data_IF_091471335016
#
_entry.id   IF_091471335016
#
_cell.length_a   1.000
_cell.length_b   1.000
_cell.length_c   1.000
_cell.angle_alpha   90.00
_cell.angle_beta   90.00
_cell.angle_gamma   90.00
#
_symmetry.space_group_name_H-M   'P 1'
#
loop_
_entity.id
_entity.type
_entity.pdbx_description
1 polymer ?
#
# COMPACT_ATOMS: atom_id res chain seq x y z
N UNK A 1 8.97 9.92 -5.62
CA UNK A 1 9.39 11.30 -5.65
C UNK A 1 10.72 11.18 -4.30
N UNK A 2 11.98 11.49 -4.93
CA UNK A 2 13.15 11.13 -4.14
C UNK A 2 13.69 12.68 -3.99
N UNK A 3 14.31 12.66 -2.87
CA UNK A 3 15.19 14.06 -2.75
C UNK A 3 16.47 13.64 -2.02
N UNK A 4 17.69 13.80 -2.14
CA UNK A 4 18.83 13.49 -1.28
C UNK A 4 18.64 14.78 -0.33
N UNK A 5 19.51 14.26 0.88
CA UNK A 5 19.19 15.63 1.99
C UNK A 5 20.65 16.90 1.40
N UNK A 6 19.45 18.12 0.62
CA UNK A 6 20.50 19.01 0.44
C UNK A 6 19.99 19.62 -0.92
N UNK A 7 19.32 18.69 -1.54
CA UNK A 7 18.35 19.33 -2.93
C UNK A 7 17.92 20.78 -2.65
N UNK A 8 17.71 21.39 -3.26
CA UNK A 8 17.11 22.64 -3.44
C UNK A 8 15.78 23.09 -4.47
N UNK A 9 16.18 21.97 -5.20
CA UNK A 9 15.09 21.45 -6.24
C UNK A 9 14.29 20.19 -6.84
N UNK A 10 13.10 19.94 -7.31
CA UNK A 10 12.79 18.80 -7.28
C UNK A 10 12.89 18.27 -8.72
N UNK A 11 13.70 17.23 -9.11
CA UNK A 11 14.09 16.87 -10.61
C UNK A 11 12.73 15.73 -11.25
N UNK A 12 12.17 16.36 -11.93
CA UNK A 12 11.14 15.70 -12.76
C UNK A 12 12.08 14.19 -13.77
N UNK A 13 11.44 13.46 -13.64
CA UNK A 13 12.34 12.30 -14.04
C UNK A 13 11.68 11.83 -16.11
N UNK A 14 12.34 12.49 -16.83
CA UNK A 14 11.84 12.17 -18.51
C UNK A 14 11.39 11.06 -19.17
N UNK A 15 10.51 10.61 -18.94
CA UNK A 15 9.84 9.37 -19.32
C UNK A 15 8.09 9.46 -18.87
N UNK A 16 7.87 9.73 -19.39
CA UNK A 16 6.22 10.12 -19.14
C UNK A 16 5.04 9.23 -18.27
N UNK A 17 5.69 8.11 -17.63
CA UNK A 17 5.11 7.04 -17.11
C UNK A 17 5.07 7.71 -14.90
N UNK A 18 4.14 7.04 -14.79
CA UNK A 18 3.86 6.78 -13.22
C UNK A 18 4.27 6.28 -12.18
N UNK A 19 5.18 6.29 -11.27
CA UNK A 19 5.25 5.30 -10.22
C UNK A 19 4.56 5.05 -9.02
N UNK A 20 3.41 4.58 -8.98
CA UNK A 20 2.15 5.04 -7.37
C UNK A 20 2.82 4.26 -6.36
N UNK A 21 3.72 3.49 -6.40
CA UNK A 21 3.84 2.74 -5.09
C UNK A 21 5.53 2.10 -5.27
N UNK A 22 5.98 2.67 -4.81
CA UNK A 22 7.18 1.76 -4.26
C UNK A 22 8.12 0.77 -2.91
N UNK A 23 9.04 0.25 -3.01
CA UNK A 23 9.28 -0.46 -1.82
C UNK A 23 10.72 -1.00 -2.22
N UNK A 24 11.12 -0.88 -0.97
CA UNK A 24 12.89 -1.66 -1.32
C UNK A 24 12.77 -2.95 -0.46
N UNK A 25 13.36 -3.73 -1.78
CA UNK A 25 13.02 -5.24 -1.25
C UNK A 25 14.70 -5.94 -1.67
N UNK A 26 15.64 -6.60 -0.58
CA UNK A 26 16.66 -7.24 -0.94
C UNK A 26 17.53 -6.27 -1.27
N UNK A 27 17.93 -4.81 -0.81
CA UNK A 27 18.97 -3.95 -1.80
C UNK A 27 18.03 -3.34 -3.26
N UNK A 28 17.45 -3.72 -4.04
CA UNK A 28 16.79 -2.93 -4.74
C UNK A 28 14.97 -2.40 -4.66
N UNK A 29 15.05 -1.66 -5.58
CA UNK A 29 13.69 -0.42 -5.25
C UNK A 29 12.95 -1.44 -6.46
N UNK A 30 11.57 -1.86 -5.85
CA UNK A 30 10.37 -1.84 -6.78
C UNK A 30 9.15 -1.03 -6.36
N UNK A 31 8.29 -1.16 -7.88
CA UNK A 31 7.38 0.20 -8.07
C UNK A 31 6.58 -0.59 -8.72
N UNK A 32 5.44 -0.16 -8.43
CA UNK A 32 3.87 -0.61 -9.40
C UNK A 32 3.68 1.02 -10.14
N UNK A 33 3.50 0.62 -11.38
CA UNK A 33 3.43 1.82 -11.96
C UNK A 33 2.72 2.04 -13.34
N UNK A 34 2.47 2.88 -14.08
CA UNK A 34 1.99 2.99 -15.39
C UNK A 34 3.38 3.49 -16.37
N UNK A 35 4.10 2.83 -17.04
CA UNK A 35 4.69 2.98 -17.96
C UNK A 35 4.27 3.21 -19.08
N UNK A 36 5.24 4.74 -20.27
CA UNK A 36 4.34 5.34 -21.44
C UNK A 36 3.37 3.87 -22.04
N UNK A 37 2.09 4.47 -22.38
CA UNK A 37 1.10 3.22 -22.88
C UNK A 37 0.34 2.64 -22.15
N UNK A 38 -0.37 3.04 -20.99
CA UNK A 38 -1.69 2.66 -20.38
C UNK A 38 -2.05 1.49 -19.17
N UNK A 39 -0.94 0.63 -19.38
CA UNK A 39 -1.39 -0.54 -18.18
C UNK A 39 -0.65 -0.25 -17.38
N UNK A 40 -0.98 -0.78 -16.15
CA UNK A 40 -0.25 -1.00 -14.83
C UNK A 40 0.69 -2.00 -14.55
N UNK A 41 2.06 -1.84 -14.77
CA UNK A 41 3.33 -2.72 -14.25
C UNK A 41 4.10 -2.89 -13.20
N UNK A 42 4.67 -3.46 -12.77
CA UNK A 42 5.28 -4.49 -11.72
C UNK A 42 6.60 -3.67 -12.58
N UNK A 43 7.25 -3.13 -11.86
CA UNK A 43 8.77 -2.52 -11.86
C UNK A 43 9.81 -2.61 -11.09
N UNK A 44 11.36 -3.14 -12.00
CA UNK A 44 12.45 -3.02 -11.24
C UNK A 44 12.82 -1.46 -11.42
N UNK A 45 13.28 -0.96 -10.51
CA UNK A 45 13.87 1.12 -10.69
C UNK A 45 15.20 0.93 -9.97
N UNK A 46 15.85 0.90 -10.90
CA UNK A 46 16.94 1.27 -10.69
C UNK A 46 17.41 3.30 -10.86
N UNK A 47 18.11 3.83 -10.12
CA UNK A 47 18.36 4.69 -9.09
C UNK A 47 19.62 5.45 -10.60
N UNK A 48 19.40 6.56 -11.48
CA UNK A 48 20.95 6.77 -11.62
C UNK A 48 21.59 8.11 -10.96
N UNK A 49 22.56 8.51 -11.39
CA UNK A 49 23.55 9.26 -10.80
C UNK A 49 23.04 10.44 -11.04
N UNK A 50 22.00 10.95 -12.00
CA UNK A 50 21.23 11.81 -12.72
C UNK A 50 19.98 11.71 -12.04
N UNK A 51 18.98 11.40 -10.93
CA UNK A 51 17.81 10.85 -10.39
C UNK A 51 16.82 10.54 -11.68
N UNK A 52 17.29 9.89 -12.61
CA UNK A 52 16.64 9.20 -13.61
C UNK A 52 16.26 7.45 -13.44
N UNK A 53 14.95 7.31 -13.52
CA UNK A 53 14.71 6.02 -13.29
C UNK A 53 14.81 5.08 -14.52
N UNK A 54 15.77 4.41 -14.31
CA UNK A 54 15.67 3.31 -15.35
C UNK A 54 14.53 1.61 -14.92
N UNK A 55 13.30 1.27 -15.92
CA UNK A 55 12.77 0.23 -15.51
C UNK A 55 14.02 -0.55 -16.37
N UNK A 56 13.75 -1.81 -15.37
CA UNK A 56 14.77 -2.96 -15.88
C UNK A 56 14.21 -3.84 -15.87
N UNK A 57 12.85 -4.33 -15.82
CA UNK A 57 11.88 -5.13 -15.84
C UNK A 57 10.45 -5.15 -15.84
N UNK A 58 9.50 -5.74 -16.32
CA UNK A 58 8.11 -4.97 -15.97
C UNK A 58 7.18 -6.62 -16.25
N UNK A 59 6.21 -6.81 -15.68
CA UNK A 59 4.85 -7.81 -15.66
C UNK A 59 3.57 -6.91 -15.58
N UNK A 60 2.85 -6.90 -16.21
CA UNK A 60 1.44 -6.80 -16.64
C UNK A 60 0.56 -7.20 -14.99
N UNK A 61 0.30 -6.50 -14.43
CA UNK A 61 -0.38 -6.29 -12.85
C UNK A 61 -1.96 -6.33 -13.59
N UNK A 62 -2.58 -7.88 -13.07
CA UNK A 62 -4.22 -8.31 -13.22
C UNK A 62 -5.05 -6.90 -13.00
N UNK A 63 -5.47 -5.68 -13.51
CA UNK A 63 -6.61 -4.69 -13.34
C UNK A 63 -7.86 -5.58 -14.27
N UNK A 64 -8.90 -5.77 -13.16
CA UNK A 64 -9.82 -5.55 -13.20
C UNK A 64 -10.58 -5.30 -12.04
N UNK A 65 -11.16 -3.97 -11.68
CA UNK A 65 -11.88 -4.11 -10.48
C UNK A 65 -13.46 -4.05 -11.41
N UNK A 66 -14.56 -4.56 -10.35
CA UNK A 66 -15.75 -5.03 -10.43
C UNK A 66 -16.30 -3.40 -11.01
N UNK A 67 -17.02 -3.77 -12.12
CA UNK A 67 -17.99 -2.16 -12.74
C UNK A 67 -18.66 -1.76 -11.28
N UNK A 68 -18.63 -0.53 -11.21
CA UNK A 68 -19.53 -0.16 -10.39
C UNK A 68 -17.98 0.41 -8.84
N UNK A 69 -17.02 -0.17 -9.19
CA UNK A 69 -15.84 -0.14 -8.16
C UNK A 69 -15.46 1.63 -7.94
N UNK A 70 -15.29 2.44 -6.96
CA UNK A 70 -14.75 3.69 -6.37
C UNK A 70 -13.40 3.99 -6.62
N UNK A 71 -12.59 4.27 -5.69
CA UNK A 71 -11.44 4.40 -6.23
C UNK A 71 -10.47 3.09 -5.62
N UNK A 72 -9.41 3.20 -5.76
CA UNK A 72 -8.22 1.99 -5.86
C UNK A 72 -7.19 2.40 -5.06
N UNK A 73 -6.90 1.60 -3.66
CA UNK A 73 -6.10 1.72 -3.04
C UNK A 73 -5.12 0.56 -3.77
N UNK A 74 -3.54 0.88 -3.70
CA UNK A 74 -2.52 0.15 -4.10
C UNK A 74 -1.72 0.52 -3.13
N UNK A 75 -0.73 -0.58 -2.52
CA UNK A 75 0.13 -0.70 -1.63
C UNK A 75 1.35 -1.41 -1.92
N UNK A 76 3.09 -1.64 -1.53
CA UNK A 76 3.89 -2.31 -2.05
C UNK A 76 4.71 -2.63 -0.89
N UNK A 77 4.46 -3.81 -0.18
CA UNK A 77 5.25 -3.91 1.68
C UNK A 77 5.97 -4.62 1.09
N UNK A 78 7.46 -4.71 1.85
CA UNK A 78 8.41 -5.99 2.23
C UNK A 78 7.81 -6.20 3.42
N UNK A 79 7.99 -7.59 3.81
CA UNK A 79 7.36 -8.65 4.93
C UNK A 79 8.44 -9.56 4.98
N UNK A 80 8.81 -9.57 6.36
CA UNK A 80 9.76 -11.40 6.48
C UNK A 80 10.08 -12.05 5.28
N UNK A 81 11.14 -11.12 4.22
CA UNK A 81 11.81 -11.51 2.59
C UNK A 81 10.90 -11.50 1.73
N UNK A 82 9.24 -11.23 1.74
CA UNK A 82 8.47 -11.47 0.87
C UNK A 82 8.08 -9.80 0.44
N UNK A 83 7.66 -9.81 -0.93
CA UNK A 83 7.26 -8.67 -1.60
C UNK A 83 6.05 -8.68 -1.54
N UNK A 84 4.88 -7.74 -1.38
CA UNK A 84 3.41 -8.32 -0.64
C UNK A 84 3.27 -6.74 -1.71
N UNK A 85 1.97 -7.10 -2.73
CA UNK A 85 1.54 -6.20 -3.10
C UNK A 85 -0.33 -6.06 -2.93
N UNK A 86 -0.79 -5.27 -2.31
CA UNK A 86 -2.16 -5.09 -1.71
C UNK A 86 -2.99 -4.16 -2.75
N UNK A 87 -4.26 -4.52 -3.86
CA UNK A 87 -5.04 -4.34 -4.20
C UNK A 87 -6.26 -4.06 -3.81
N UNK A 88 -6.83 -2.51 -2.98
CA UNK A 88 -8.10 -2.53 -2.56
C UNK A 88 -8.81 -1.74 -3.57
N UNK A 89 -10.12 -1.98 -3.03
CA UNK A 89 -11.10 -2.24 -4.09
C UNK A 89 -12.30 -1.51 -3.31
N UNK A 90 -13.00 -0.07 -3.59
CA UNK A 90 -13.38 0.80 -2.67
C UNK A 90 -14.60 0.96 -3.20
N UNK A 91 -16.54 0.99 -2.47
CA UNK A 91 -17.37 1.45 -3.41
C UNK A 91 -17.33 2.70 -3.51
N UNK A 92 -18.45 3.50 -4.08
CA UNK A 92 -19.00 4.67 -4.08
C UNK A 92 -18.01 5.72 -5.36
N UNK A 93 -18.59 6.80 -5.50
CA UNK A 93 -18.04 7.57 -6.36
C UNK A 93 -16.84 8.43 -5.96
N UNK A 94 -15.59 8.52 -6.07
CA UNK A 94 -14.59 9.19 -6.24
C UNK A 94 -14.66 10.95 -6.41
N UNK A 95 -15.90 11.55 -7.22
CA UNK A 95 -16.18 12.68 -7.54
C UNK A 95 -17.25 13.37 -6.61
N UNK A 96 -18.07 12.42 -5.80
CA UNK A 96 -19.34 12.82 -5.20
C UNK A 96 -18.73 12.55 -3.47
N UNK A 97 -17.38 11.49 -3.31
CA UNK A 97 -16.61 11.74 -1.94
C UNK A 97 -17.99 11.03 -0.79
N UNK A 98 -18.87 10.12 -1.78
CA UNK A 98 -20.07 9.23 -1.04
C UNK A 98 -19.59 8.31 -1.12
N UNK A 99 -19.65 7.55 0.63
CA UNK A 99 -19.58 5.68 0.62
C UNK A 99 -18.20 5.47 -0.17
N UNK A 100 -16.74 6.93 -0.04
CA UNK A 100 -15.65 6.25 -0.42
C UNK A 100 -14.38 5.68 0.44
N UNK A 101 -15.11 5.42 1.72
CA UNK A 101 -14.47 4.73 2.58
C UNK A 101 -14.90 3.11 2.91
N UNK A 102 -15.85 2.64 2.17
CA UNK A 102 -16.17 1.08 1.98
C UNK A 102 -15.38 0.58 1.13
N UNK A 103 -15.05 -0.44 2.12
CA UNK A 103 -14.46 -1.45 1.35
C UNK A 103 -14.81 -2.73 0.73
N UNK A 104 -14.85 -2.69 -0.67
CA UNK A 104 -15.63 -3.83 -1.29
C UNK A 104 -14.51 -5.28 -1.10
N UNK A 105 -13.34 -5.40 -1.77
CA UNK A 105 -12.26 -6.74 -1.29
C UNK A 105 -10.99 -5.57 -1.52
N UNK A 106 -9.77 -6.26 -0.70
CA UNK A 106 -8.43 -6.25 -0.86
C UNK A 106 -7.77 -7.71 -1.35
N UNK A 107 -7.52 -7.57 -2.28
CA UNK A 107 -6.65 -8.77 -2.65
C UNK A 107 -5.13 -8.29 -2.56
N UNK A 108 -4.58 -9.49 -2.22
CA UNK A 108 -3.16 -9.67 -1.84
C UNK A 108 -2.12 -10.63 -2.65
N UNK A 109 -0.87 -10.07 -3.35
CA UNK A 109 0.17 -10.70 -4.13
C UNK A 109 0.98 -11.00 -3.48
N UNK A 110 2.02 -12.00 -3.56
CA UNK A 110 3.22 -12.21 -3.66
C UNK A 110 3.60 -12.09 -4.81
N UNK A 111 4.87 -11.21 -4.86
CA UNK A 111 5.89 -11.35 -6.33
C UNK A 111 7.09 -12.24 -6.14
N UNK A 112 6.84 -13.01 -6.98
CA UNK A 112 8.09 -13.55 -7.24
C UNK A 112 8.91 -12.83 -8.10
N UNK A 113 10.01 -11.92 -7.86
CA UNK A 113 11.05 -11.56 -8.79
C UNK A 113 11.59 -11.78 -9.52
N UNK A 114 12.27 -13.12 -9.12
CA UNK A 114 12.95 -13.84 -10.28
C UNK A 114 11.75 -14.65 -11.62
N UNK A 115 11.15 -15.00 -11.17
CA UNK A 115 9.77 -15.52 -12.35
C UNK A 115 9.36 -14.47 -12.63
N UNK A 116 9.03 -13.07 -12.41
CA UNK A 116 8.41 -12.25 -12.37
C UNK A 116 6.92 -12.27 -12.73
N UNK A 117 6.19 -13.26 -11.85
CA UNK A 117 4.96 -13.61 -11.31
C UNK A 117 4.19 -13.08 -10.26
N UNK A 118 2.61 -13.17 -10.20
CA UNK A 118 2.31 -12.85 -9.18
C UNK A 118 1.27 -13.67 -8.21
N UNK A 119 1.36 -14.39 -7.06
CA UNK A 119 0.89 -15.34 -6.82
C UNK A 119 -0.47 -14.47 -5.40
N UNK A 120 -1.47 -14.77 -6.27
CA UNK A 120 -2.78 -14.20 -4.69
C UNK A 120 -2.47 -15.19 -3.33
N UNK A 121 -2.48 -14.18 -2.47
CA UNK A 121 -2.26 -14.84 -0.97
C UNK A 121 -3.45 -14.69 -0.42
N UNK A 122 -3.97 -16.29 0.15
CA UNK A 122 -5.22 -16.13 0.74
C UNK A 122 -5.09 -16.38 2.23
N UNK A 123 -3.85 -16.07 2.95
CA UNK A 123 -3.83 -15.84 4.52
C UNK A 123 -2.65 -15.15 4.79
N UNK A 124 -2.42 -13.89 5.04
CA UNK A 124 -1.37 -13.18 5.74
C UNK A 124 -0.98 -13.48 7.19
N UNK A 125 -1.07 -14.79 7.60
CA UNK A 125 -0.70 -15.59 8.94
C UNK A 125 -0.71 -14.58 10.04
N UNK A 126 0.82 -14.93 10.56
CA UNK A 126 0.61 -14.09 12.02
C UNK A 126 1.40 -12.46 11.67
N UNK A 127 0.77 -12.03 10.68
CA UNK A 127 1.39 -10.72 10.22
C UNK A 127 -0.60 -9.51 10.50
N UNK A 128 0.09 -8.59 10.66
CA UNK A 128 -0.71 -7.15 10.61
C UNK A 128 -0.33 -6.07 9.53
N UNK A 129 -0.72 -5.44 9.12
CA UNK A 129 -0.39 -4.24 8.27
C UNK A 129 -1.36 -3.06 8.30
N UNK A 130 -0.78 -2.20 7.97
CA UNK A 130 -1.16 -0.81 8.60
C UNK A 130 -0.36 0.16 7.09
N UNK A 131 -1.95 0.68 7.05
CA UNK A 131 -2.05 1.67 5.52
C UNK A 131 -2.44 3.07 5.89
N UNK A 132 -1.65 3.52 5.78
CA UNK A 132 -2.25 5.48 5.64
C UNK A 132 -2.96 6.01 3.91
N UNK A 133 -3.85 6.30 4.02
CA UNK A 133 -4.49 6.62 2.30
C UNK A 133 -3.74 7.11 1.57
N UNK A 134 -2.39 7.90 1.87
CA UNK A 134 -1.84 8.35 1.21
C UNK A 134 -0.16 8.39 1.30
N UNK A 135 0.19 8.04 2.44
CA UNK A 135 1.41 7.64 2.73
C UNK A 135 2.58 6.12 2.86
N UNK A 136 1.81 5.31 2.42
CA UNK A 136 2.23 4.11 2.21
C UNK A 136 1.86 3.08 3.20
N UNK A 137 2.64 2.38 3.34
CA UNK A 137 2.03 1.16 4.91
C UNK A 137 3.32 0.51 5.24
N UNK A 138 3.30 -0.31 6.04
CA UNK A 138 4.28 -1.44 6.25
C UNK A 138 3.16 -2.46 7.31
N UNK A 139 4.08 -4.04 7.43
CA UNK A 139 3.52 -4.90 8.08
C UNK A 139 4.32 -5.35 9.81
N UNK A 140 3.87 -6.24 10.33
CA UNK A 140 4.43 -6.33 11.49
C UNK A 140 3.98 -8.00 11.76
N UNK A 141 4.82 -8.83 12.86
CA UNK A 141 4.25 -9.73 13.49
C UNK A 141 2.96 -9.47 14.22
N UNK A 142 1.96 -9.55 14.30
CA UNK A 142 0.53 -9.62 14.80
C UNK A 142 1.16 -10.11 16.80
N UNK A 143 1.13 -11.31 16.57
CA UNK A 143 1.51 -11.76 17.90
C UNK A 143 2.16 -11.09 18.83
N UNK A 144 3.82 -10.61 18.42
CA UNK A 144 4.56 -9.96 19.42
C UNK A 144 4.01 -8.60 19.61
N UNK A 145 3.10 -7.60 18.96
CA UNK A 145 2.60 -6.77 19.40
C UNK A 145 0.84 -6.44 19.91
N UNK A 146 0.07 -8.23 19.87
CA UNK A 146 -1.04 -7.83 20.51
C UNK A 146 -2.25 -7.84 19.45
N UNK A 147 -2.14 -7.35 17.91
CA UNK A 147 -2.46 -7.38 16.79
C UNK A 147 -3.39 -8.58 16.53
N UNK A 148 -4.32 -8.29 16.19
CA UNK A 148 -5.43 -9.15 15.34
C UNK A 148 -4.29 -9.96 14.25
N UNK A 149 -4.23 -11.00 14.13
CA UNK A 149 -3.90 -12.17 13.34
C UNK A 149 -4.29 -11.70 11.49
N UNK A 150 -3.98 -11.99 10.71
CA UNK A 150 -4.71 -11.50 9.40
C UNK A 150 -5.30 -10.80 9.02
N UNK A 151 -4.41 -9.62 9.45
CA UNK A 151 -5.41 -8.54 9.35
C UNK A 151 -4.78 -7.00 8.87
N UNK A 152 -5.56 -5.89 8.28
CA UNK A 152 -5.07 -4.86 7.83
C UNK A 152 -5.80 -3.58 8.56
N UNK A 153 -4.85 -2.69 9.03
CA UNK A 153 -5.50 -1.71 9.79
C UNK A 153 -5.66 -0.36 8.77
N UNK A 154 -5.99 0.00 8.72
CA UNK A 154 -6.78 1.66 8.39
C UNK A 154 -6.62 3.10 8.77
N UNK A 155 -6.52 3.95 8.24
CA UNK A 155 -7.15 4.88 8.56
C UNK A 155 -7.30 6.06 7.28
N UNK A 156 -8.45 6.67 7.61
CA UNK A 156 -9.07 7.49 6.28
C UNK A 156 -8.83 9.25 6.74
N UNK A 157 -8.23 9.85 5.64
CA UNK A 157 -8.11 11.15 5.61
C UNK A 157 -9.38 12.20 6.55
N UNK A 158 -9.24 12.93 7.27
CA UNK A 158 -10.62 13.30 7.97
C UNK A 158 -11.67 12.30 8.39
N UNK A 159 -11.28 11.29 8.96
CA UNK A 159 -11.92 10.24 9.81
C UNK A 159 -10.93 10.12 10.88
N UNK A 160 -11.57 10.29 12.06
CA UNK A 160 -10.90 9.83 13.53
C UNK A 160 -11.17 8.58 13.65
N UNK A 161 -11.68 7.14 12.94
CA UNK A 161 -11.94 6.12 13.01
C UNK A 161 -10.19 5.40 12.54
N UNK A 162 -10.17 4.10 13.24
CA UNK A 162 -8.93 3.32 13.02
C UNK A 162 -10.31 2.02 12.14
N UNK A 163 -9.74 1.10 11.22
CA UNK A 163 -10.48 0.53 10.17
C UNK A 163 -9.61 -0.36 10.31
N UNK A 164 -10.64 -1.90 10.79
CA UNK A 164 -9.57 -2.84 10.75
C UNK A 164 -10.36 -3.91 10.20
N UNK A 165 -9.89 -4.42 8.56
CA UNK A 165 -9.64 -5.10 7.96
C UNK A 165 -9.23 -6.79 8.00
N UNK A 166 -10.33 -7.78 8.69
CA UNK A 166 -10.32 -9.27 8.88
C UNK A 166 -9.81 -9.33 7.30
N UNK A 167 -9.03 -10.31 7.07
CA UNK A 167 -8.35 -10.94 5.86
C UNK A 167 -9.05 -12.45 5.63
N UNK A 168 -8.90 -13.25 6.53
CA UNK A 168 -9.75 -14.59 6.30
C UNK A 168 -11.40 -14.27 6.42
N UNK A 169 -12.18 -13.42 7.27
CA UNK A 169 -13.80 -13.13 7.18
C UNK A 169 -14.30 -12.07 6.04
N UNK A 170 -13.14 -11.38 5.58
CA UNK A 170 -13.44 -10.22 4.51
C UNK A 170 -14.38 -9.36 4.72
N UNK A 171 -14.28 -9.04 6.50
CA UNK A 171 -15.30 -8.10 7.22
C UNK A 171 -14.50 -6.91 7.76
N UNK A 172 -14.90 -6.13 8.06
CA UNK A 172 -14.37 -4.40 8.00
C UNK A 172 -14.96 -4.49 9.88
N UNK A 173 -14.20 -4.35 11.00
CA UNK A 173 -14.65 -3.73 12.29
C UNK A 173 -14.09 -2.19 12.16
N UNK A 174 -14.76 -1.56 12.29
CA UNK A 174 -14.43 0.23 13.18
C UNK A 174 -14.63 0.71 14.42
N UNK A 175 -13.58 1.08 14.47
CA UNK A 175 -13.34 1.41 16.18
C UNK A 175 -12.86 2.89 16.26
N UNK A 176 -13.36 4.12 17.12
CA UNK A 176 -13.47 5.47 17.08
C UNK A 176 -12.04 5.02 17.20
N UNK A 177 -11.00 5.97 16.98
CA UNK A 177 -9.66 6.41 17.77
C UNK A 177 -10.22 7.20 18.95
N UNK A 178 -9.25 6.95 19.83
CA UNK A 178 -8.85 8.13 21.05
C UNK A 178 -9.32 9.64 20.47
N UNK A 179 -10.35 10.34 21.23
CA UNK A 179 -10.19 11.79 20.54
C UNK A 179 -8.79 12.45 20.87
N UNK A 180 -7.89 11.94 21.20
CA UNK A 180 -6.32 12.59 21.08
C UNK A 180 -5.62 12.24 20.30
N UNK A 181 -6.14 11.71 18.98
CA UNK A 181 -5.85 11.10 17.69
C UNK A 181 -5.66 12.19 16.70
N UNK A 182 -6.68 13.62 17.01
CA UNK A 182 -7.05 14.52 16.09
C UNK A 182 -5.54 14.93 15.35
N UNK A 183 -4.01 14.58 16.04
CA UNK A 183 -3.11 15.03 15.43
C UNK A 183 -2.08 14.13 15.59
N UNK A 184 -2.53 13.13 15.46
CA UNK A 184 -1.37 11.87 15.35
C UNK A 184 -1.05 11.33 13.92
N UNK A 185 0.04 11.02 13.48
CA UNK A 185 0.30 10.11 12.62
C UNK A 185 0.59 8.92 12.41
N UNK A 186 0.53 7.95 12.11
CA UNK A 186 -0.07 6.42 11.89
C UNK A 186 1.39 5.68 12.94
N UNK A 187 2.76 6.77 12.83
CA UNK A 187 3.89 6.01 13.90
C UNK A 187 3.33 6.19 15.31
N UNK A 188 2.42 7.11 15.59
CA UNK A 188 1.82 7.44 17.27
C UNK A 188 0.70 6.54 17.29
N UNK A 189 0.10 5.86 16.20
CA UNK A 189 -1.22 4.82 16.62
C UNK A 189 -0.54 3.92 17.08
N UNK A 190 0.76 3.19 16.54
CA UNK A 190 1.00 1.94 17.08
C UNK A 190 1.54 2.02 18.52
N UNK A 191 1.96 3.42 18.70
CA UNK A 191 2.44 3.41 20.18
C UNK A 191 1.06 3.09 21.17
N UNK A 192 0.25 3.90 20.59
CA UNK A 192 -1.25 4.55 21.59
C UNK A 192 -1.96 2.94 22.14
N UNK A 193 -2.04 1.81 21.11
CA UNK A 193 -2.67 1.00 21.26
C UNK A 193 -1.59 -0.04 22.11
N UNK A 194 -0.16 0.01 22.20
CA UNK A 194 0.67 -0.51 23.04
C UNK A 194 0.67 -0.29 24.52
N UNK A 195 -0.48 0.82 24.90
CA UNK A 195 -0.31 1.32 26.37
C UNK A 195 -1.24 0.59 27.48
N UNK A 196 -2.50 -0.32 26.97
CA UNK A 196 -3.68 -1.15 27.41
C UNK A 196 -2.72 -2.73 27.40
#
# INVERSE_FOLDING_TARGET
MLCGVGDKEWTISEGGGQVFVAASYRGRIYGIGTPPGSKLRFLEIKLRPNYGVKVIQQIQVMQRSPKGCGDIKRYLVESRGELLFFHQDFAGDFHTNRNAHVILDVRVFKIDVKKMRMEEVEDLGDRAFFFAWSSGGFGCCASKFGFKRNAIYLVYPRDSNLYIYDYGDRSVLVTSSCPELEQCSMHQLVMCHQLV
#
